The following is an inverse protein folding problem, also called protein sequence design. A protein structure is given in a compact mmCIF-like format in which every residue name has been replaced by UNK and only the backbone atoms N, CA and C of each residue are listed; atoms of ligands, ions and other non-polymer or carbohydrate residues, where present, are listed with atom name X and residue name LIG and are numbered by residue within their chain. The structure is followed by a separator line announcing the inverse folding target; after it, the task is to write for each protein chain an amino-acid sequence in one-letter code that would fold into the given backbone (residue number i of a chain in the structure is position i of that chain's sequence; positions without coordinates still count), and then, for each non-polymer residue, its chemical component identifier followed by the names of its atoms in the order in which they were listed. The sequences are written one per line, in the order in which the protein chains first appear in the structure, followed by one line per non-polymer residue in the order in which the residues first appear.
data_IF_517468444441
#
_entry.id   IF_517468444441
#
_cell.length_a   1.000
_cell.length_b   1.000
_cell.length_c   1.000
_cell.angle_alpha   90.00
_cell.angle_beta   90.00
_cell.angle_gamma   90.00
#
_symmetry.space_group_name_H-M   'P 1'
#
loop_
_entity.id
_entity.type
_entity.pdbx_description
1 polymer ?
#
# COMPACT_ATOMS: atom_id res chain seq x y z
N UNK A 1 2.61 -23.62 4.22
CA UNK A 1 3.74 -22.43 3.77
C UNK A 1 3.21 -21.33 4.72
N UNK A 2 3.86 -20.20 4.64
CA UNK A 2 4.06 -19.06 4.95
C UNK A 2 4.60 -17.95 3.76
N UNK A 3 3.58 -16.55 3.97
CA UNK A 3 3.97 -15.76 2.85
C UNK A 3 5.13 -14.75 3.31
N UNK A 4 6.47 -14.64 3.09
CA UNK A 4 7.89 -13.74 3.50
C UNK A 4 7.30 -12.89 3.08
N UNK A 5 7.44 -11.66 3.68
CA UNK A 5 7.36 -10.03 3.48
C UNK A 5 8.19 -9.95 1.89
N UNK A 6 9.69 -10.69 2.07
CA UNK A 6 11.01 -10.29 1.03
C UNK A 6 10.53 -10.41 -0.33
N UNK A 7 9.67 -11.55 -0.41
CA UNK A 7 9.32 -12.24 -1.52
C UNK A 7 8.48 -10.95 -2.81
N UNK A 8 7.50 -10.35 -1.57
CA UNK A 8 7.19 -9.83 -2.50
C UNK A 8 6.67 -8.18 -2.66
N UNK A 9 7.80 -7.66 -1.88
CA UNK A 9 8.80 -6.52 -1.99
C UNK A 9 9.70 -6.39 -2.99
N UNK A 10 9.06 -6.90 -4.18
CA UNK A 10 10.36 -7.36 -5.27
C UNK A 10 10.08 -5.83 -6.54
N UNK A 11 9.46 -5.17 -6.57
CA UNK A 11 9.38 -3.61 -7.19
C UNK A 11 8.23 -4.38 -8.73
N UNK A 12 7.12 -5.71 -8.68
CA UNK A 12 7.00 -5.88 -9.45
C UNK A 12 5.05 -5.81 -9.08
N UNK A 13 4.13 -6.03 -10.04
CA UNK A 13 2.70 -6.16 -9.05
C UNK A 13 2.23 -7.65 -9.08
N UNK A 14 1.59 -7.23 -7.77
CA UNK A 14 0.95 -8.85 -7.10
C UNK A 14 -0.43 -8.20 -6.89
N UNK A 15 -0.97 -9.37 -7.61
CA UNK A 15 -2.75 -9.90 -7.08
C UNK A 15 -3.02 -10.13 -5.44
N UNK A 16 -3.89 -9.91 -4.87
CA UNK A 16 -4.28 -10.18 -3.62
C UNK A 16 -5.56 -10.46 -3.62
N UNK A 17 -5.93 -11.65 -2.88
CA UNK A 17 -7.56 -11.44 -2.66
C UNK A 17 -7.47 -12.22 -1.63
N UNK A 18 -9.15 -11.68 -0.57
CA UNK A 18 -9.08 -11.45 0.70
C UNK A 18 -10.61 -12.18 0.77
N UNK A 19 -10.69 -12.97 0.67
CA UNK A 19 -11.85 -13.32 1.39
C UNK A 19 -12.54 -13.96 2.34
N UNK A 20 -13.40 -13.09 3.01
CA UNK A 20 -14.13 -13.36 4.42
C UNK A 20 -15.63 -13.57 4.40
N UNK A 21 -15.78 -15.07 4.53
CA UNK A 21 -17.00 -15.75 5.39
C UNK A 21 -17.04 -16.24 6.51
N UNK A 22 -18.27 -16.17 7.44
CA UNK A 22 -18.98 -16.53 8.18
C UNK A 22 -17.75 -17.21 9.61
N UNK A 23 -16.96 -18.17 9.12
CA UNK A 23 -16.29 -18.33 10.04
C UNK A 23 -14.69 -18.80 9.10
N UNK A 24 -14.48 -18.38 7.76
CA UNK A 24 -13.36 -18.67 6.90
C UNK A 24 -13.00 -17.81 6.54
N UNK A 25 -11.86 -17.32 6.76
CA UNK A 25 -10.83 -16.29 6.10
C UNK A 25 -9.91 -16.77 5.19
N UNK A 26 -9.62 -16.38 3.87
CA UNK A 26 -9.07 -17.08 3.02
C UNK A 26 -7.98 -15.87 2.35
N UNK A 27 -6.62 -15.58 2.37
CA UNK A 27 -5.82 -14.79 1.63
C UNK A 27 -5.12 -15.85 0.87
N UNK A 28 -4.83 -15.25 -0.66
CA UNK A 28 -4.33 -15.64 -1.84
C UNK A 28 -3.75 -14.47 -2.63
N UNK A 29 -2.50 -14.65 -3.04
CA UNK A 29 -1.55 -14.08 -3.78
C UNK A 29 -1.17 -14.58 -4.77
N UNK A 30 -0.91 -13.63 -5.96
CA UNK A 30 -0.72 -14.26 -7.18
C UNK A 30 -2.02 -15.25 -7.97
N UNK A 31 -2.65 -15.60 -7.75
CA UNK A 31 -3.35 -17.27 -7.89
C UNK A 31 -2.77 -18.36 -7.33
N UNK A 32 -1.78 -18.24 -6.73
CA UNK A 32 -0.88 -19.39 -6.79
C UNK A 32 -0.47 -20.13 -4.90
N UNK A 33 -0.63 -18.94 -4.14
CA UNK A 33 -0.57 -19.14 -2.32
C UNK A 33 -1.77 -18.43 -2.03
N UNK A 34 -2.27 -19.40 -1.68
CA UNK A 34 -3.67 -19.83 -0.90
C UNK A 34 -3.72 -19.84 0.81
N UNK A 35 -3.49 -19.12 1.66
CA UNK A 35 -3.46 -19.74 2.74
C UNK A 35 -5.12 -19.35 3.66
N UNK A 36 -5.60 -20.62 4.33
CA UNK A 36 -6.78 -20.11 4.56
C UNK A 36 -7.66 -20.90 6.02
N UNK A 37 -7.72 -19.82 6.99
CA UNK A 37 -8.11 -20.00 8.04
C UNK A 37 -9.28 -20.36 8.78
N UNK A 38 -9.99 -20.97 9.91
CA UNK A 38 -11.68 -21.35 10.34
C UNK A 38 -10.89 -20.59 11.71
N UNK A 39 -11.42 -19.08 11.79
CA UNK A 39 -12.09 -18.46 12.92
C UNK A 39 -12.94 -18.46 13.29
N UNK A 40 -13.16 -18.51 14.67
CA UNK A 40 -14.80 -17.79 15.87
C UNK A 40 -15.80 -16.89 14.40
N UNK A 41 -17.15 -17.54 14.40
CA UNK A 41 -17.75 -16.58 13.50
C UNK A 41 -17.76 -15.24 13.71
N UNK A 42 -17.56 -14.81 12.75
CA UNK A 42 -17.88 -13.29 12.66
C UNK A 42 -18.72 -12.87 11.90
N UNK A 43 -19.71 -12.04 12.22
CA UNK A 43 -20.93 -11.26 11.55
C UNK A 43 -21.12 -9.83 11.01
N UNK A 44 -19.88 -9.01 11.44
CA UNK A 44 -20.03 -7.99 10.41
C UNK A 44 -20.07 -7.94 8.87
N UNK A 45 -20.81 -7.13 8.40
CA UNK A 45 -20.85 -7.48 7.02
C UNK A 45 -20.59 -5.20 7.14
N UNK A 46 -19.78 -5.02 6.01
CA UNK A 46 -19.16 -3.67 6.13
C UNK A 46 -20.90 -2.81 6.16
N UNK A 47 -21.32 -2.06 7.07
CA UNK A 47 -22.99 -0.92 6.93
C UNK A 47 -22.74 -0.02 5.69
N UNK A 48 -23.27 0.69 5.60
CA UNK A 48 -23.37 1.00 4.48
C UNK A 48 -22.64 3.02 5.15
N UNK A 49 -22.49 3.46 5.17
CA UNK A 49 -21.59 4.56 5.27
C UNK A 49 -20.12 4.18 6.13
N UNK A 50 -19.72 2.70 5.87
CA UNK A 50 -18.46 2.75 6.78
C UNK A 50 -17.33 3.20 5.83
N UNK A 51 -16.38 3.61 6.59
CA UNK A 51 -15.35 4.44 5.85
C UNK A 51 -14.27 2.94 5.72
N UNK A 52 -13.66 2.92 4.63
CA UNK A 52 -12.58 1.89 4.54
C UNK A 52 -11.21 2.72 3.65
N UNK A 53 -10.13 2.22 5.18
CA UNK A 53 -8.68 2.99 4.37
C UNK A 53 -7.62 2.14 3.99
N UNK A 54 -7.31 2.80 2.59
CA UNK A 54 -5.98 1.65 1.92
C UNK A 54 -4.53 2.70 1.96
N UNK A 55 -3.41 1.35 2.35
CA UNK A 55 -2.18 2.07 2.41
C UNK A 55 -1.20 2.87 3.37
N UNK A 56 -2.37 3.07 4.33
CA UNK A 56 -2.11 3.65 6.25
C UNK A 56 -2.73 3.26 7.24
N UNK A 57 -2.26 3.15 8.42
CA UNK A 57 -2.59 3.17 9.51
C UNK A 57 -4.23 4.70 9.89
N UNK A 58 -4.60 4.47 9.97
CA UNK A 58 -5.48 6.31 10.27
C UNK A 58 -6.03 6.30 11.50
N UNK A 59 -5.99 6.91 12.38
CA UNK A 59 -6.22 7.43 13.96
C UNK A 59 -7.23 8.20 13.46
N UNK A 60 -8.48 7.52 13.88
CA UNK A 60 -9.80 8.70 13.90
C UNK A 60 -9.22 10.06 15.17
N UNK A 61 -9.39 11.22 15.03
CA UNK A 61 -9.54 12.02 16.23
C UNK A 61 -10.65 11.73 17.47
N UNK A 62 -9.59 11.82 18.17
CA UNK A 62 -10.20 11.24 20.04
C UNK A 62 -11.13 12.61 20.23
N UNK A 63 -12.36 12.44 20.24
CA UNK A 63 -13.27 13.82 20.70
C UNK A 63 -13.26 14.13 22.11
N UNK A 64 -12.44 15.10 22.25
CA UNK A 64 -12.40 15.74 22.93
C UNK A 64 -13.11 16.88 23.05
N UNK A 65 -13.63 17.48 24.28
CA UNK A 65 -14.94 18.27 23.79
C UNK A 65 -15.05 19.82 23.39
N UNK A 66 -13.83 20.09 23.32
CA UNK A 66 -12.42 21.28 22.66
C UNK A 66 -12.04 20.88 21.72
N UNK A 67 -11.83 22.39 20.71
CA UNK A 67 -11.04 22.31 19.10
C UNK A 67 -11.68 21.56 18.30
N UNK A 68 -11.15 22.23 16.83
CA UNK A 68 -11.83 22.21 15.70
C UNK A 68 -11.78 20.58 15.34
N UNK A 69 -12.29 20.30 13.84
CA UNK A 69 -11.97 19.13 13.16
C UNK A 69 -11.21 18.73 12.74
N UNK A 70 -9.92 17.92 13.69
CA UNK A 70 -8.26 17.93 13.16
C UNK A 70 -8.42 16.49 12.27
N UNK A 71 -7.66 16.95 11.71
CA UNK A 71 -7.36 16.51 10.25
C UNK A 71 -6.96 14.42 10.94
N UNK A 72 -7.75 13.34 10.35
CA UNK A 72 -7.05 12.11 10.91
C UNK A 72 -5.58 11.94 10.62
N UNK A 73 -5.28 11.71 12.29
CA UNK A 73 -3.45 11.11 11.98
C UNK A 73 -3.54 9.74 11.11
N UNK A 74 -2.18 9.95 10.00
CA UNK A 74 -1.70 8.82 9.16
C UNK A 74 -0.34 8.45 9.57
N UNK A 75 -0.49 7.14 9.58
CA UNK A 75 0.65 6.68 10.13
C UNK A 75 1.24 5.28 9.60
N UNK A 76 2.26 5.41 9.20
CA UNK A 76 3.04 3.35 8.93
C UNK A 76 2.43 3.57 7.38
N UNK A 77 2.89 4.85 6.68
CA UNK A 77 1.89 4.54 4.92
C UNK A 77 2.75 3.63 4.31
N UNK A 78 1.85 2.61 3.04
CA UNK A 78 2.44 1.91 2.35
C UNK A 78 3.51 2.89 1.44
N UNK A 79 4.26 2.38 0.95
CA UNK A 79 4.97 3.09 -0.11
C UNK A 79 5.35 2.02 -0.91
N UNK A 80 4.17 2.28 -2.36
CA UNK A 80 4.18 1.28 -3.25
C UNK A 80 3.13 1.86 -4.42
N UNK A 81 2.89 0.95 -5.06
CA UNK A 81 1.79 1.26 -6.12
C UNK A 81 0.36 0.23 -5.63
N UNK A 82 -0.78 0.87 -5.92
CA UNK A 82 -2.21 0.11 -5.70
C UNK A 82 -3.26 0.34 -7.47
N UNK A 83 -3.62 -0.55 -7.56
CA UNK A 83 -4.69 -0.41 -8.34
C UNK A 83 -5.39 -1.39 -8.89
N UNK A 84 -6.76 -1.23 -9.39
CA UNK A 84 -7.76 -2.35 -9.97
C UNK A 84 -7.93 -2.92 -8.34
N UNK A 85 -8.43 -2.25 -7.21
CA UNK A 85 -9.15 -2.86 -6.06
C UNK A 85 -10.81 -2.46 -6.73
N UNK A 86 -11.11 -3.76 -5.64
CA UNK A 86 -12.20 -4.17 -5.64
C UNK A 86 -13.30 -4.94 -4.65
N UNK A 87 -13.78 -4.29 -3.85
CA UNK A 87 -15.00 -4.98 -2.43
C UNK A 87 -15.74 -5.45 -3.05
N UNK A 88 -16.51 -6.49 -2.69
CA UNK A 88 -17.63 -7.42 -3.31
C UNK A 88 -17.83 -7.26 -4.61
N UNK A 89 -16.80 -7.08 -5.41
CA UNK A 89 -17.09 -6.90 -7.24
C UNK A 89 -17.48 -5.09 -7.51
N UNK A 90 -17.13 -4.71 -6.36
CA UNK A 90 -17.46 -3.12 -6.84
C UNK A 90 -16.17 -2.69 -7.10
N UNK A 91 -15.63 -2.10 -8.19
CA UNK A 91 -14.70 -1.22 -8.10
C UNK A 91 -14.52 -0.13 -8.36
N UNK A 92 -13.58 0.22 -7.03
CA UNK A 92 -13.41 1.74 -6.49
C UNK A 92 -12.71 2.57 -7.49
N UNK A 93 -13.27 3.81 -7.17
CA UNK A 93 -12.81 4.85 -7.71
C UNK A 93 -11.45 5.84 -7.41
N UNK A 94 -10.45 4.80 -7.56
CA UNK A 94 -9.26 5.63 -7.62
C UNK A 94 -8.45 6.57 -8.17
N UNK A 95 -9.00 6.23 -9.40
CA UNK A 95 -7.63 6.96 -10.88
C UNK A 95 -8.96 8.02 -11.22
N UNK A 96 -9.90 9.37 -10.00
CA UNK A 96 -10.89 9.52 -10.54
C UNK A 96 -11.79 9.39 -11.36
N UNK A 97 -12.50 8.04 -11.19
CA UNK A 97 -13.60 7.36 -11.87
C UNK A 97 -14.82 7.42 -10.88
N UNK A 98 -15.89 7.28 -11.67
CA UNK A 98 -17.14 7.58 -11.13
C UNK A 98 -17.45 6.09 -10.50
N UNK A 99 -17.84 6.25 -9.46
CA UNK A 99 -18.24 4.66 -8.80
C UNK A 99 -19.60 5.25 -8.48
N UNK A 100 -20.67 4.16 -8.63
CA UNK A 100 -21.90 3.93 -7.99
C UNK A 100 -22.10 3.37 -6.45
N UNK A 101 -21.32 2.53 -6.25
CA UNK A 101 -20.80 2.07 -4.97
C UNK A 101 -20.24 2.57 -3.94
N UNK A 102 -19.43 3.75 -4.45
CA UNK A 102 -18.33 4.26 -3.53
C UNK A 102 -17.76 5.40 -3.68
N UNK A 103 -17.28 6.49 -2.57
CA UNK A 103 -16.98 7.98 -3.13
C UNK A 103 -15.33 7.97 -2.29
N UNK A 104 -14.71 8.42 -3.05
CA UNK A 104 -13.02 8.84 -2.55
C UNK A 104 -13.30 9.98 -1.57
N UNK A 105 -13.68 9.87 -0.10
CA UNK A 105 -13.59 10.98 1.09
C UNK A 105 -12.44 11.42 1.61
N UNK A 106 -11.26 11.34 1.20
CA UNK A 106 -9.90 11.91 1.48
C UNK A 106 -8.61 11.02 1.14
N UNK A 107 -7.34 11.52 0.63
CA UNK A 107 -6.05 11.16 0.49
C UNK A 107 -5.08 11.57 0.37
N UNK A 108 -4.17 11.00 0.97
CA UNK A 108 -2.90 11.49 1.96
C UNK A 108 -1.80 10.75 0.63
N UNK A 109 -1.05 12.30 0.21
CA UNK A 109 0.13 11.93 -0.46
C UNK A 109 0.22 10.96 -1.58
N UNK A 110 -1.09 10.92 -2.42
CA UNK A 110 -1.17 9.54 -3.76
C UNK A 110 -0.93 10.77 -4.70
N UNK A 111 -0.22 10.01 -5.60
CA UNK A 111 0.29 10.39 -7.04
C UNK A 111 -0.30 9.72 -8.10
N UNK A 112 -0.91 10.02 -9.21
CA UNK A 112 -1.73 9.19 -10.42
C UNK A 112 -0.66 8.58 -10.90
N UNK A 113 -0.56 7.79 -11.55
CA UNK A 113 0.28 6.27 -12.29
C UNK A 113 1.46 5.82 -11.36
N UNK A 114 2.12 4.86 -11.87
CA UNK A 114 3.01 3.72 -10.96
C UNK A 114 4.23 4.49 -11.37
N UNK A 115 4.96 4.41 -10.38
CA UNK A 115 6.26 4.75 -10.74
C UNK A 115 7.31 4.67 -9.19
N UNK A 116 7.57 2.99 -9.32
CA UNK A 116 8.23 2.56 -7.77
C UNK A 116 9.41 2.86 -8.29
N UNK A 117 9.73 4.64 -7.39
CA UNK A 117 11.19 4.87 -7.61
C UNK A 117 11.51 5.29 -8.82
N UNK A 118 11.31 6.97 -8.93
CA UNK A 118 12.03 7.23 -9.88
C UNK A 118 13.80 7.21 -10.19
N UNK A 119 14.56 6.52 -11.05
CA UNK A 119 15.38 6.38 -10.81
C UNK A 119 16.41 7.31 -10.53
N UNK A 120 17.03 6.66 -8.89
CA UNK A 120 17.27 8.13 -8.43
C UNK A 120 18.75 8.55 -8.82
N UNK A 121 19.62 7.96 -9.73
CA UNK A 121 20.72 8.01 -10.32
C UNK A 121 20.83 9.07 -11.21
N UNK A 122 19.20 9.18 -11.84
CA UNK A 122 19.04 10.95 -12.14
C UNK A 122 19.60 12.52 -11.73
N UNK A 123 19.17 11.66 -10.18
CA UNK A 123 19.49 13.42 -9.72
C UNK A 123 21.34 13.20 -9.06
N UNK A 124 22.02 12.25 -9.55
CA UNK A 124 23.20 11.84 -9.27
C UNK A 124 23.74 11.94 -7.88
N UNK A 125 22.95 11.30 -7.04
CA UNK A 125 23.65 11.51 -5.43
C UNK A 125 25.04 11.02 -4.76
N UNK A 126 25.43 10.16 -6.20
CA UNK A 126 26.69 9.57 -5.48
C UNK A 126 27.93 10.93 -5.92
N UNK A 127 28.73 10.83 -4.81
CA UNK A 127 29.66 12.03 -4.98
C UNK A 127 31.46 11.39 -5.77
N UNK A 128 32.07 12.09 -5.96
CA UNK A 128 33.20 11.76 -6.28
C UNK A 128 33.32 11.58 -7.55
N UNK A 129 32.41 11.22 -8.14
CA UNK A 129 32.17 10.39 -9.52
C UNK A 129 31.80 8.76 -10.04
N UNK A 130 31.68 8.48 -8.36
CA UNK A 130 30.97 6.95 -8.18
C UNK A 130 30.31 6.48 -9.17
N UNK A 131 29.50 5.59 -9.49
CA UNK A 131 29.04 5.01 -10.00
C UNK A 131 27.65 4.57 -9.53
N UNK A 132 26.56 4.97 -10.05
CA UNK A 132 25.42 5.18 -9.32
C UNK A 132 24.69 4.04 -9.62
N UNK A 133 24.00 3.29 -9.05
CA UNK A 133 22.73 2.16 -9.62
C UNK A 133 21.80 2.13 -8.69
N UNK A 134 20.21 2.60 -9.27
CA UNK A 134 18.94 2.15 -8.62
C UNK A 134 19.01 0.86 -8.03
N UNK A 135 18.12 0.32 -7.20
CA UNK A 135 17.80 -0.73 -6.51
C UNK A 135 16.33 -1.04 -6.32
N UNK A 136 16.08 -1.89 -7.16
CA UNK A 136 14.35 -2.31 -7.76
C UNK A 136 13.71 -2.09 -6.64
N UNK A 137 13.72 -2.57 -5.30
CA UNK A 137 12.82 -2.35 -4.23
C UNK A 137 13.14 -1.01 -3.81
N UNK A 138 13.81 0.12 -4.58
CA UNK A 138 14.17 1.40 -3.87
C UNK A 138 15.11 2.20 -3.26
N UNK A 139 15.85 3.14 -3.49
CA UNK A 139 17.01 3.46 -2.88
C UNK A 139 17.46 3.50 -4.33
N UNK A 140 19.33 3.50 -4.00
CA UNK A 140 20.68 3.57 -4.83
C UNK A 140 21.55 2.68 -4.04
N UNK A 141 22.80 2.31 -4.79
CA UNK A 141 24.19 2.09 -4.54
C UNK A 141 25.18 2.73 -5.02
N UNK A 142 25.96 3.50 -4.41
CA UNK A 142 27.25 4.39 -5.32
C UNK A 142 28.63 2.77 -4.87
N UNK A 143 29.06 2.53 -6.57
CA UNK A 143 30.26 2.13 -6.44
C UNK A 143 31.41 3.02 -6.39
N UNK A 144 32.13 3.48 -5.36
CA UNK A 144 32.90 4.00 -4.75
C UNK A 144 34.56 3.21 -5.52
N UNK A 145 35.34 4.59 -5.89
CA UNK A 145 36.47 4.02 -6.10
C UNK A 145 37.19 4.04 -4.86
N UNK A 146 39.15 3.00 -5.45
CA UNK A 146 39.88 3.25 -4.33
C UNK A 146 39.81 4.01 -3.15
N UNK A 147 39.62 5.31 -3.18
CA UNK A 147 40.06 6.15 -2.64
C UNK A 147 38.96 6.88 -1.68
N UNK A 148 37.74 5.90 -1.81
CA UNK A 148 36.58 6.87 -1.32
C UNK A 148 35.37 5.81 -1.02
N UNK A 149 34.91 5.74 0.33
CA UNK A 149 33.92 4.90 0.94
C UNK A 149 32.10 5.50 1.06
N UNK A 150 31.64 4.72 1.25
CA UNK A 150 30.31 5.24 2.10
C UNK A 150 29.04 4.17 1.62
#
# INVERSE_FOLDING_TARGET
MSISGSGVSDGRWHTLVLELNRNFSSLTLDNRYGDGSRGPAFTHSLAAGTSVYFGALVQSPKSGLLDGQKDPEVLEGFQGCLDSVTINTNELPLHNKRSQHAEVVGLAEVKLGCVLYPDVCLQQPCQNGAACSSRPSGGFWCSCGPQHTG
#
